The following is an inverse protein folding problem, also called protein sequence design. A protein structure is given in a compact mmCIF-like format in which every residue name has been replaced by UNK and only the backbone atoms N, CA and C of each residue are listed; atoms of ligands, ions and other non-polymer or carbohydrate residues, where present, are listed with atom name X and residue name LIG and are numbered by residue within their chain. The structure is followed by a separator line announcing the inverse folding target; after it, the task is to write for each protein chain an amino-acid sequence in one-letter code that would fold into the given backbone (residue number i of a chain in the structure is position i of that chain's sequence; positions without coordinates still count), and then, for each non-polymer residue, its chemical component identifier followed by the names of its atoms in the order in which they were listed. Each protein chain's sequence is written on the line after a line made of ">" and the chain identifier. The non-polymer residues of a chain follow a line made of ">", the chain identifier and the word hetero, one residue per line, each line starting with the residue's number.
data_IF_039087553679
#
_entry.id   IF_039087553679
#
_cell.length_a   1.000
_cell.length_b   1.000
_cell.length_c   1.000
_cell.angle_alpha   90.00
_cell.angle_beta   90.00
_cell.angle_gamma   90.00
#
_symmetry.space_group_name_H-M   'P 1'
#
loop_
_entity.id
_entity.type
_entity.pdbx_description
1 polymer ?
#
# COMPACT_ATOMS: atom_id res chain seq x y z
N UNK A 1 -14.63 -24.62 -2.05
CA UNK A 1 -15.04 -24.10 -0.89
C UNK A 1 -14.48 -22.26 -0.86
N UNK A 2 -14.95 -20.96 -0.28
CA UNK A 2 -13.97 -19.92 -0.05
C UNK A 2 -13.48 -19.80 1.28
N UNK A 3 -12.54 -19.40 1.28
CA UNK A 3 -11.92 -19.26 2.49
C UNK A 3 -11.37 -17.50 2.55
N UNK A 4 -11.97 -17.00 3.79
CA UNK A 4 -11.59 -15.68 4.39
C UNK A 4 -10.69 -15.39 5.30
N UNK A 5 -9.81 -14.47 5.34
CA UNK A 5 -8.92 -14.06 5.53
C UNK A 5 -9.00 -12.28 6.23
N UNK A 6 -8.42 -11.92 7.24
CA UNK A 6 -8.55 -10.29 7.61
C UNK A 6 -6.96 -9.82 8.01
N UNK A 7 -6.73 -9.42 6.86
CA UNK A 7 -5.36 -8.49 7.29
C UNK A 7 -5.25 -7.29 7.24
N UNK A 8 -4.34 -7.06 7.94
CA UNK A 8 -4.07 -5.36 7.76
C UNK A 8 -2.71 -5.32 7.41
N UNK A 9 -2.44 -4.53 6.14
CA UNK A 9 -0.60 -4.65 6.28
C UNK A 9 -0.24 -3.13 5.87
N UNK A 10 -0.77 -1.66 6.25
CA UNK A 10 -0.09 -0.91 6.70
C UNK A 10 0.62 0.33 5.25
N UNK A 11 -0.23 -0.16 4.52
CA UNK A 11 0.29 0.28 3.03
C UNK A 11 1.82 -0.32 2.71
N UNK A 12 2.43 -1.64 3.34
CA UNK A 12 3.37 -2.10 2.82
C UNK A 12 2.97 -3.08 1.85
N UNK A 13 3.26 -1.95 0.47
CA UNK A 13 3.11 -3.40 -1.02
C UNK A 13 3.72 -4.55 -1.07
N UNK A 14 5.10 -4.87 -0.50
CA UNK A 14 5.72 -5.42 -1.15
C UNK A 14 5.89 -7.19 -0.03
N UNK A 15 5.09 -6.58 1.49
CA UNK A 15 4.49 -7.47 2.46
C UNK A 15 3.37 -7.65 1.80
N UNK A 16 2.52 -7.14 1.23
CA UNK A 16 1.06 -8.02 0.86
C UNK A 16 1.53 -8.36 -0.39
N UNK A 17 2.28 -8.26 -1.80
CA UNK A 17 2.23 -9.33 -2.41
C UNK A 17 2.95 -10.39 -2.47
N UNK A 18 4.13 -10.15 -1.30
CA UNK A 18 4.54 -11.53 -0.89
C UNK A 18 3.62 -12.42 -0.38
N UNK A 19 3.21 -11.84 0.92
CA UNK A 19 1.24 -12.90 1.20
C UNK A 19 0.63 -13.15 0.00
N UNK A 20 0.25 -12.52 -0.93
CA UNK A 20 -0.27 -13.16 -1.99
C UNK A 20 -0.21 -14.04 -2.63
N UNK A 21 1.37 -14.22 -2.98
CA UNK A 21 2.44 -15.22 -3.90
C UNK A 21 2.33 -16.31 -2.94
N UNK A 22 2.82 -16.24 -1.38
CA UNK A 22 2.03 -17.43 -0.57
C UNK A 22 0.92 -18.05 -0.78
N UNK A 23 -0.15 -17.23 -0.92
CA UNK A 23 -1.39 -18.05 -0.35
C UNK A 23 -1.90 -18.71 -2.01
N UNK A 24 -0.92 -18.28 -3.19
CA UNK A 24 -1.05 -18.71 -4.32
C UNK A 24 0.14 -20.01 -4.72
N UNK A 25 1.08 -19.98 -4.01
CA UNK A 25 2.48 -21.48 -3.42
C UNK A 25 1.31 -22.17 -3.04
N UNK A 26 -0.07 -22.04 -2.02
CA UNK A 26 -0.79 -23.05 -1.39
C UNK A 26 -2.08 -23.41 -1.85
N UNK A 27 -1.87 -23.10 -3.09
CA UNK A 27 -3.12 -23.15 -4.12
C UNK A 27 -4.61 -22.67 -3.38
N UNK A 28 -4.40 -21.43 -3.62
CA UNK A 28 -5.17 -20.53 -3.16
C UNK A 28 -5.45 -19.16 -4.05
N UNK A 29 -6.42 -18.45 -5.13
CA UNK A 29 -6.58 -17.51 -5.67
C UNK A 29 -7.33 -16.74 -4.82
N UNK A 30 -7.19 -15.17 -5.35
CA UNK A 30 -7.76 -14.46 -5.17
C UNK A 30 -9.19 -13.98 -5.65
N UNK A 31 -10.17 -13.96 -5.16
CA UNK A 31 -11.55 -14.05 -5.55
C UNK A 31 -12.39 -12.21 -5.41
N UNK A 32 -11.95 -11.57 -4.12
CA UNK A 32 -12.51 -10.21 -3.58
C UNK A 32 -11.28 -9.75 -2.82
N UNK A 33 -11.21 -8.79 -2.78
CA UNK A 33 -10.65 -8.15 -1.75
C UNK A 33 -11.14 -6.14 -1.16
N UNK A 34 -11.81 -6.54 0.03
CA UNK A 34 -11.85 -5.61 0.60
C UNK A 34 -11.01 -4.87 1.72
N UNK A 35 -11.44 -3.53 2.29
CA UNK A 35 -10.68 -2.92 3.58
C UNK A 35 -9.60 -4.50 4.08
N UNK A 36 -9.67 -4.93 4.84
CA UNK A 36 -8.76 -6.04 5.45
C UNK A 36 -9.75 -6.95 5.08
N UNK A 37 -10.37 -7.64 4.15
CA UNK A 37 -10.81 -8.79 4.20
C UNK A 37 -9.90 -9.06 2.52
N UNK A 38 -9.78 -10.48 2.37
CA UNK A 38 -9.18 -11.44 1.39
C UNK A 38 -9.81 -12.76 1.43
N UNK A 39 -10.66 -12.85 0.13
CA UNK A 39 -11.75 -13.85 -0.05
C UNK A 39 -10.60 -14.80 -1.07
N UNK A 40 -10.65 -16.12 -0.60
CA UNK A 40 -9.77 -16.79 -1.98
C UNK A 40 -10.89 -17.94 -2.19
N UNK A 41 -10.65 -18.63 -3.41
CA UNK A 41 -11.04 -19.66 -3.67
C UNK A 41 -9.68 -20.98 -4.13
N UNK A 42 -9.90 -22.29 -3.68
CA UNK A 42 -8.91 -23.35 -4.14
C UNK A 42 -8.85 -23.32 -5.37
N UNK A 43 -7.27 -23.19 -5.74
CA UNK A 43 -6.84 -23.53 -7.15
C UNK A 43 -5.85 -24.39 -7.24
N UNK A 44 -4.86 -24.82 -8.44
CA UNK A 44 -3.63 -25.12 -8.59
C UNK A 44 -2.82 -24.65 -7.68
N UNK A 45 -1.49 -25.25 -6.70
CA UNK A 45 -0.45 -24.01 -6.50
C UNK A 45 0.07 -23.52 -7.50
N UNK A 46 0.40 -22.55 -6.96
CA UNK A 46 1.30 -21.49 -7.76
C UNK A 46 0.99 -21.14 -9.49
N UNK A 47 -0.63 -21.49 -9.41
CA UNK A 47 -1.12 -21.11 -10.69
C UNK A 47 -1.00 -19.40 -10.89
N UNK A 48 -0.94 -18.33 -9.92
CA UNK A 48 -1.13 -17.25 -10.58
C UNK A 48 -0.10 -16.66 -9.61
N UNK A 49 0.21 -14.97 -10.20
CA UNK A 49 0.98 -14.27 -9.96
C UNK A 49 0.47 -13.02 -9.06
N UNK A 50 0.63 -12.54 -8.30
CA UNK A 50 0.08 -11.47 -7.96
C UNK A 50 0.77 -9.90 -7.92
N UNK A 51 0.77 -8.62 -8.15
CA UNK A 51 1.79 -7.81 -8.33
C UNK A 51 0.74 -6.84 -7.59
N UNK A 52 1.37 -5.91 -6.90
CA UNK A 52 0.53 -4.86 -5.50
C UNK A 52 0.91 -3.34 -6.38
N UNK A 53 0.05 -2.10 -6.67
CA UNK A 53 0.50 -1.42 -7.56
C UNK A 53 -0.17 -0.52 -6.61
N UNK A 54 0.49 1.00 -6.19
CA UNK A 54 -0.08 1.93 -6.20
C UNK A 54 -0.37 3.24 -7.20
N UNK A 55 -1.83 3.11 -6.68
CA UNK A 55 -2.36 4.46 -7.83
C UNK A 55 -2.84 5.17 -7.62
N UNK A 56 -2.79 5.82 -6.02
CA UNK A 56 -3.87 6.67 -5.04
C UNK A 56 -3.30 8.29 -5.53
N UNK A 57 -2.01 8.44 -6.52
CA UNK A 57 -2.12 9.79 -6.84
C UNK A 57 -2.59 10.41 -8.21
N UNK A 58 -2.81 9.04 -8.36
CA UNK A 58 -3.68 9.45 -9.89
C UNK A 58 -5.30 9.82 -9.85
N UNK A 59 -5.10 10.55 -10.94
CA UNK A 59 -7.00 10.88 -10.91
C UNK A 59 -7.52 9.54 -10.54
N UNK A 60 -9.15 9.85 -10.99
CA UNK A 60 -10.35 8.60 -11.10
C UNK A 60 -10.16 8.55 -13.05
N UNK A 61 -10.11 9.08 -13.67
CA UNK A 61 -9.88 9.13 -14.65
C UNK A 61 -8.94 8.19 -15.35
N UNK A 62 -7.21 8.57 -14.66
CA UNK A 62 -6.14 7.82 -14.86
C UNK A 62 -6.15 6.57 -14.78
N UNK A 63 -6.91 6.42 -13.50
CA UNK A 63 -6.81 5.26 -12.56
C UNK A 63 -7.69 4.01 -13.00
N UNK A 64 -8.75 4.42 -14.20
CA UNK A 64 -9.92 4.15 -14.77
C UNK A 64 -9.35 3.44 -16.21
N UNK A 65 -8.23 4.29 -16.60
CA UNK A 65 -7.92 4.45 -18.26
C UNK A 65 -6.77 2.79 -17.89
N UNK A 66 -6.30 3.30 -16.60
CA UNK A 66 -4.74 2.23 -15.90
C UNK A 66 -5.61 1.02 -15.94
N UNK A 67 -6.59 0.45 -15.07
CA UNK A 67 -7.41 -0.33 -14.65
C UNK A 67 -7.81 -0.83 -16.43
N UNK A 68 -8.62 -0.79 -17.04
CA UNK A 68 -8.98 -1.36 -18.38
C UNK A 68 -7.77 -1.55 -19.27
N UNK A 69 -7.02 -0.85 -19.77
CA UNK A 69 -5.71 -1.14 -20.09
C UNK A 69 -5.08 -2.54 -19.68
N UNK A 70 -5.01 -2.88 -18.16
CA UNK A 70 -4.67 -4.05 -17.46
C UNK A 70 -5.40 -4.82 -17.81
N UNK A 71 -6.55 -5.06 -17.72
CA UNK A 71 -7.72 -5.98 -17.67
C UNK A 71 -7.42 -6.58 -19.97
N UNK A 72 -7.23 -5.33 -20.45
CA UNK A 72 -7.00 -5.67 -22.19
C UNK A 72 -6.14 -6.30 -22.21
N UNK A 73 -4.85 -6.52 -21.57
CA UNK A 73 -3.05 -7.01 -22.00
C UNK A 73 -4.07 -8.62 -20.62
N UNK A 74 -5.33 -9.04 -20.28
CA UNK A 74 -5.24 -10.33 -20.10
C UNK A 74 -5.25 -10.44 -18.02
N UNK A 75 -4.65 -9.58 -17.76
CA UNK A 75 -4.82 -9.57 -16.29
C UNK A 75 -5.88 -9.35 -15.37
N UNK A 76 -6.52 -9.91 -14.12
CA UNK A 76 -7.16 -9.77 -13.54
C UNK A 76 -6.60 -8.60 -12.13
N UNK A 77 -7.96 -7.78 -11.79
CA UNK A 77 -7.26 -6.32 -11.44
C UNK A 77 -8.47 -6.52 -10.33
N UNK A 78 -7.81 -5.88 -8.83
CA UNK A 78 -8.73 -5.77 -8.00
C UNK A 78 -8.58 -4.81 -7.05
N UNK A 79 -9.33 -3.81 -6.98
CA UNK A 79 -9.56 -2.93 -6.17
C UNK A 79 -9.03 -3.10 -4.89
N UNK A 80 -8.09 -2.21 -3.85
CA UNK A 80 -7.95 -2.34 -2.88
C UNK A 80 -7.48 -1.00 -2.02
N UNK A 81 -8.73 -1.05 -0.71
CA UNK A 81 -7.97 0.16 0.11
C UNK A 81 -6.78 0.04 0.65
N UNK A 82 -6.17 1.21 0.90
CA UNK A 82 -4.42 0.79 1.80
C UNK A 82 -5.12 1.14 3.10
N UNK A 83 -5.87 1.30 3.77
CA UNK A 83 -6.65 1.15 5.16
C UNK A 83 -5.88 2.57 5.95
N UNK A 84 -5.24 3.44 5.50
CA UNK A 84 -4.51 4.65 6.00
C UNK A 84 -5.39 5.89 6.18
N UNK A 85 -6.44 5.68 5.50
CA UNK A 85 -7.42 7.08 5.24
C UNK A 85 -8.59 7.17 6.14
N UNK A 86 -8.71 8.19 6.96
CA UNK A 86 -9.31 8.90 7.82
C UNK A 86 -10.93 9.37 7.16
N UNK A 87 -11.97 9.39 7.49
CA UNK A 87 -13.32 9.79 7.10
C UNK A 87 -13.56 10.27 8.51
N UNK A 88 -14.30 11.81 8.31
CA UNK A 88 -15.56 12.48 9.60
C UNK A 88 -16.08 12.82 8.62
N UNK A 89 -17.18 12.59 8.26
CA UNK A 89 -18.68 13.07 7.56
C UNK A 89 -18.18 13.55 5.97
N UNK A 90 -18.11 14.24 5.58
CA UNK A 90 -18.08 14.30 3.77
C UNK A 90 -16.27 14.49 3.86
N UNK A 91 -15.57 14.90 4.92
CA UNK A 91 -14.19 15.32 5.34
C UNK A 91 -13.48 13.78 4.57
N UNK A 92 -12.30 13.64 4.29
CA UNK A 92 -11.61 12.47 3.81
C UNK A 92 -10.20 12.87 3.97
N UNK A 93 -9.41 12.66 5.17
CA UNK A 93 -8.12 12.98 5.35
C UNK A 93 -7.21 12.08 4.71
N UNK A 94 -6.23 11.92 4.03
CA UNK A 94 -4.86 10.99 3.52
C UNK A 94 -3.64 11.33 3.94
N UNK A 95 -3.05 11.25 4.68
CA UNK A 95 -1.87 11.94 5.32
C UNK A 95 -0.95 11.79 4.50
N UNK A 96 -1.10 11.07 3.53
CA UNK A 96 0.06 10.25 2.37
C UNK A 96 0.19 10.85 1.41
N UNK A 97 -0.83 11.17 0.83
CA UNK A 97 -1.48 12.21 -0.32
C UNK A 97 -0.70 13.11 -0.54
N UNK A 98 0.21 13.09 -1.81
CA UNK A 98 0.74 14.60 -2.76
C UNK A 98 -0.24 15.37 -3.49
N UNK A 99 -0.57 14.82 -4.49
CA UNK A 99 -1.83 15.15 -5.88
C UNK A 99 -2.95 14.94 -5.18
N UNK A 100 -4.06 15.88 -5.64
CA UNK A 100 -5.59 15.51 -5.32
C UNK A 100 -5.61 16.27 -3.48
N UNK A 101 -4.91 16.76 -3.01
CA UNK A 101 -5.52 17.00 -1.85
C UNK A 101 -4.65 16.05 -0.56
N UNK A 102 -4.12 16.40 0.53
CA UNK A 102 -4.60 15.51 2.19
C UNK A 102 -5.61 15.80 2.45
N UNK A 103 -6.90 16.37 1.97
CA UNK A 103 -8.15 16.66 2.42
C UNK A 103 -9.24 16.74 1.20
N UNK A 104 -9.46 15.43 0.93
CA UNK A 104 -10.69 15.40 -0.15
C UNK A 104 -11.80 15.70 0.53
N UNK A 105 -12.82 16.26 -0.34
CA UNK A 105 -14.63 16.28 -0.22
C UNK A 105 -14.68 15.78 -1.52
N UNK A 106 -14.55 16.04 -2.92
CA UNK A 106 -15.11 15.02 -4.05
C UNK A 106 -14.45 13.69 -4.14
N UNK A 107 -15.21 12.97 -5.10
CA UNK A 107 -14.86 11.63 -6.06
C UNK A 107 -13.58 11.59 -6.63
N UNK A 108 -12.49 10.88 -5.45
CA UNK A 108 -11.50 10.60 -6.12
C UNK A 108 -10.99 9.08 -6.01
N UNK A 109 -9.76 8.40 -6.45
CA UNK A 109 -9.34 7.21 -5.80
C UNK A 109 -9.90 6.73 -4.02
N UNK A 110 -10.22 7.14 -3.80
CA UNK A 110 -10.46 7.38 -2.18
C UNK A 110 -10.81 5.73 -2.08
N UNK A 111 -10.66 5.03 -1.09
CA UNK A 111 -10.73 3.72 -0.91
C UNK A 111 -10.52 2.66 -2.23
N UNK A 112 -9.76 2.58 -3.47
CA UNK A 112 -9.27 1.99 -4.29
C UNK A 112 -7.83 2.57 -4.86
N UNK A 113 -6.86 2.78 -3.50
CA UNK A 113 -5.55 3.44 -4.30
C UNK A 113 -4.61 2.54 -3.79
N UNK A 114 -4.87 1.07 -3.98
CA UNK A 114 -4.09 -0.09 -4.62
C UNK A 114 -4.74 -0.48 -5.66
N UNK A 115 -4.09 -1.46 -6.76
CA UNK A 115 -4.81 -2.38 -7.26
C UNK A 115 -3.82 -3.35 -6.99
N UNK A 116 -4.82 -4.78 -7.15
CA UNK A 116 -3.63 -6.14 -6.73
C UNK A 116 -3.92 -6.64 -8.27
N UNK A 117 -3.16 -6.69 -9.11
CA UNK A 117 -3.15 -7.48 -10.30
C UNK A 117 -2.45 -8.54 -10.34
N UNK A 118 -3.52 -9.84 -10.88
CA UNK A 118 -2.98 -10.94 -11.17
C UNK A 118 -2.66 -11.42 -12.45
N UNK A 119 -1.64 -12.43 -12.62
CA UNK A 119 -1.55 -13.01 -13.64
C UNK A 119 -1.45 -14.70 -14.15
N UNK A 120 -1.95 -15.17 -14.71
CA UNK A 120 -1.03 -16.77 -14.84
C UNK A 120 0.31 -16.96 -14.59
N UNK A 121 1.00 -17.82 -13.86
CA UNK A 121 1.91 -18.04 -13.85
C UNK A 121 2.68 -18.32 -14.56
N UNK A 122 3.63 -18.17 -15.31
CA UNK A 122 4.89 -18.17 -16.27
C UNK A 122 6.18 -18.39 -16.07
N UNK A 123 6.37 -18.72 -14.50
CA UNK A 123 7.64 -18.79 -13.72
C UNK A 123 8.29 -17.23 -14.27
N UNK A 124 8.62 -16.17 -14.80
CA UNK A 124 8.85 -15.04 -15.22
C UNK A 124 8.05 -14.09 -13.55
N UNK A 125 9.38 -13.06 -13.37
CA UNK A 125 9.10 -12.14 -12.52
C UNK A 125 8.01 -11.42 -13.20
N UNK A 126 7.05 -10.92 -11.79
CA UNK A 126 5.78 -10.17 -12.02
C UNK A 126 6.06 -8.43 -11.91
N UNK A 127 6.55 -7.55 -12.64
CA UNK A 127 6.47 -6.19 -12.29
C UNK A 127 5.90 -5.64 -13.18
N UNK A 128 4.96 -4.51 -12.71
CA UNK A 128 4.35 -4.04 -13.19
C UNK A 128 5.28 -2.68 -12.97
N UNK A 129 5.12 -1.55 -14.35
CA UNK A 129 5.79 -0.07 -14.69
C UNK A 129 6.38 0.92 -13.28
N UNK A 130 5.26 0.63 -11.85
CA UNK A 130 5.85 1.09 -10.91
C UNK A 130 7.66 1.72 -10.65
N UNK A 131 7.74 2.78 -10.88
CA UNK A 131 9.15 2.89 -10.72
C UNK A 131 9.68 2.83 -9.39
N UNK A 132 11.13 2.37 -9.19
CA UNK A 132 11.67 2.40 -7.61
C UNK A 132 11.64 3.86 -7.04
N UNK A 133 11.46 4.69 -7.68
CA UNK A 133 11.11 6.32 -7.48
C UNK A 133 10.18 6.18 -7.19
N UNK A 134 8.93 6.08 -7.70
CA UNK A 134 7.67 6.53 -7.58
C UNK A 134 7.21 5.14 -6.15
N UNK A 135 7.65 4.38 -5.81
CA UNK A 135 7.90 3.71 -4.78
C UNK A 135 8.66 4.14 -3.65
N UNK A 136 9.41 4.78 -4.08
CA UNK A 136 10.62 5.59 -2.89
C UNK A 136 9.25 7.07 -2.18
N UNK A 137 9.15 7.65 -2.80
CA UNK A 137 8.25 8.43 -3.09
C UNK A 137 7.12 8.43 -2.38
N UNK A 138 6.18 7.13 -2.20
CA UNK A 138 5.29 6.50 -2.10
C UNK A 138 5.53 6.22 -0.13
N UNK A 139 6.58 5.81 0.24
CA UNK A 139 7.12 5.60 1.19
C UNK A 139 7.42 6.87 1.89
N UNK A 140 8.29 7.12 1.61
CA UNK A 140 8.37 8.27 1.83
C UNK A 140 7.28 9.47 2.45
N UNK A 141 6.22 9.18 1.91
CA UNK A 141 5.34 10.06 1.77
C UNK A 141 3.95 9.22 2.99
N UNK A 142 4.46 8.58 3.54
CA UNK A 142 3.87 7.05 4.71
C UNK A 142 4.81 7.51 5.67
N UNK A 143 5.80 7.74 5.58
CA UNK A 143 6.99 8.17 6.91
C UNK A 143 6.54 9.80 7.30
N UNK A 144 6.65 10.27 6.54
CA UNK A 144 6.60 11.92 6.50
C UNK A 144 5.48 12.61 7.80
N UNK A 145 4.41 11.74 7.89
CA UNK A 145 3.10 12.33 8.78
C UNK A 145 3.38 11.86 10.05
N UNK A 146 4.35 10.33 10.31
CA UNK A 146 4.51 10.21 11.53
C UNK A 146 5.69 10.56 12.20
N UNK A 147 6.66 11.34 11.29
CA UNK A 147 7.93 11.54 11.36
C UNK A 147 7.19 13.48 12.23
N UNK A 148 5.71 14.24 11.70
CA UNK A 148 5.37 14.96 12.25
C UNK A 148 4.69 14.55 14.06
N UNK A 149 4.26 13.78 13.52
CA UNK A 149 3.75 12.82 15.32
C UNK A 149 5.18 12.71 16.22
N UNK A 150 6.07 12.06 15.82
CA UNK A 150 6.98 11.90 16.69
C UNK A 150 7.85 13.19 17.08
N UNK A 151 8.08 13.94 16.15
CA UNK A 151 8.18 15.26 16.88
C UNK A 151 7.63 16.28 17.67
N UNK A 152 6.20 15.88 17.77
CA UNK A 152 5.36 16.86 18.81
C UNK A 152 5.49 16.00 19.62
N UNK A 153 4.99 15.06 19.88
CA UNK A 153 5.57 14.07 21.16
C UNK A 153 6.51 14.25 22.09
N UNK A 154 7.60 14.53 21.41
CA UNK A 154 8.84 14.27 22.02
C UNK A 154 9.01 15.88 22.27
N UNK A 155 8.82 16.63 21.56
CA UNK A 155 9.09 18.44 22.51
C UNK A 155 7.96 18.43 23.21
N UNK A 156 6.62 17.99 23.31
CA UNK A 156 5.82 17.47 24.35
C UNK A 156 6.87 17.02 25.37
N UNK A 157 7.37 15.89 24.94
CA UNK A 157 7.73 15.13 26.35
C UNK A 157 8.94 15.79 27.06
N UNK A 158 9.67 16.79 26.13
CA UNK A 158 10.44 17.79 26.84
C UNK A 158 9.86 18.82 27.75
N UNK A 159 8.97 19.67 27.12
CA UNK A 159 8.49 20.70 27.62
C UNK A 159 7.68 20.59 28.54
N UNK A 160 6.80 19.13 28.64
CA UNK A 160 5.98 19.19 29.78
C UNK A 160 7.06 17.94 31.22
N UNK A 161 7.89 17.86 30.32
CA UNK A 161 8.76 16.75 31.99
C UNK A 161 7.90 15.30 31.64
N UNK A 162 7.04 15.14 30.41
CA UNK A 162 6.51 13.87 30.93
C UNK A 162 6.71 12.63 30.23
N UNK A 163 6.63 11.43 30.93
CA UNK A 163 6.70 10.62 30.60
C UNK A 163 6.27 9.58 29.38
N UNK A 164 5.15 9.34 29.61
CA UNK A 164 3.60 9.45 28.73
C UNK A 164 4.01 9.87 27.21
N UNK A 165 4.15 11.55 26.98
CA UNK A 165 4.70 12.00 25.61
C UNK A 165 6.21 10.97 25.25
N UNK A 166 7.11 10.70 26.45
CA UNK A 166 8.15 10.25 25.77
C UNK A 166 7.57 8.62 25.33
N UNK A 167 6.91 7.92 25.95
CA UNK A 167 6.50 6.56 25.63
C UNK A 167 5.86 6.77 24.36
N UNK A 168 4.62 7.46 24.18
CA UNK A 168 4.16 7.95 22.58
C UNK A 168 5.19 8.05 21.41
N UNK A 169 6.32 9.32 21.76
CA UNK A 169 7.23 9.27 20.87
C UNK A 169 7.96 8.10 20.67
N UNK A 170 8.46 7.31 21.77
CA UNK A 170 9.33 6.13 20.95
C UNK A 170 8.16 5.04 19.97
N UNK A 171 7.04 4.55 20.99
CA UNK A 171 5.77 3.99 19.65
C UNK A 171 5.85 4.71 18.54
N UNK A 172 5.72 6.36 18.28
CA UNK A 172 5.72 6.84 17.03
C UNK A 172 7.03 6.56 16.55
N UNK A 173 8.24 6.28 16.47
CA UNK A 173 9.10 5.71 15.74
C UNK A 173 9.28 4.59 15.13
N UNK A 174 8.24 3.56 15.74
CA UNK A 174 8.26 2.30 15.13
C UNK A 174 8.18 2.59 13.41
N UNK A 175 6.88 3.50 13.54
CA UNK A 175 6.24 3.07 11.91
C UNK A 175 7.23 4.23 11.01
N UNK A 176 8.19 5.28 11.49
CA UNK A 176 8.89 5.90 11.29
C UNK A 176 9.91 5.23 10.72
N UNK A 177 10.64 3.82 11.66
CA UNK A 177 11.76 3.17 11.12
C UNK A 177 11.53 2.22 9.77
N UNK A 178 10.26 1.72 10.06
CA UNK A 178 9.76 0.37 9.22
C UNK A 178 9.68 1.44 7.58
N UNK A 179 8.82 2.46 7.61
CA UNK A 179 8.79 3.10 6.31
C UNK A 179 9.90 3.70 5.65
N UNK A 180 10.76 3.99 6.60
CA UNK A 180 12.60 4.54 6.36
C UNK A 180 13.21 3.27 5.67
N UNK A 181 12.79 2.12 6.52
CA UNK A 181 13.94 0.99 5.70
C UNK A 181 13.49 0.75 4.68
N UNK A 182 12.28 0.72 4.03
CA UNK A 182 11.56 0.47 2.37
C UNK A 182 12.17 1.70 1.36
N UNK A 183 11.56 2.66 2.25
CA UNK A 183 12.49 4.54 0.92
C UNK A 183 13.85 3.90 1.04
N UNK A 184 14.56 3.22 1.88
CA UNK A 184 16.11 2.90 1.80
C UNK A 184 16.87 1.91 1.19
N UNK A 185 15.27 0.86 0.95
CA UNK A 185 15.38 -0.50 0.18
C UNK A 185 14.97 0.07 -1.51
N UNK A 186 14.40 1.08 -1.77
CA UNK A 186 13.66 1.16 -3.33
C UNK A 186 14.94 2.18 -3.42
N UNK A 187 15.65 3.00 -2.71
CA UNK A 187 16.66 3.98 -3.33
C UNK A 187 17.97 2.99 -4.07
N UNK A 188 18.33 1.76 -3.21
CA UNK A 188 19.19 1.39 -3.11
C UNK A 188 19.06 0.37 -4.39
N UNK A 189 17.99 -0.42 -4.75
CA UNK A 189 17.27 -1.45 -6.02
C UNK A 189 16.90 -0.55 -7.12
N UNK A 190 16.72 0.79 -7.07
CA UNK A 190 17.13 1.81 -8.11
C UNK A 190 17.72 2.08 -9.13
N UNK A 191 18.76 2.82 -7.77
CA UNK A 191 20.34 2.67 -8.24
C UNK A 191 21.01 1.74 -9.07
N UNK A 192 20.91 -0.05 -8.55
CA UNK A 192 21.24 -1.42 -9.08
C UNK A 192 20.57 -1.30 -10.30
N UNK A 193 19.54 -0.87 -10.75
CA UNK A 193 19.27 -1.43 -11.89
C UNK A 193 19.44 -0.41 -13.38
N UNK A 194 19.62 0.58 -12.77
CA UNK A 194 20.48 2.22 -13.89
C UNK A 194 21.42 1.68 -14.78
N UNK A 195 22.16 0.71 -14.53
CA UNK A 195 22.96 0.19 -14.79
C UNK A 195 23.17 -1.39 -15.50
#
# INVERSE_FOLDING_TARGET
>A
MSKKYYRFFGGLLTAQEHWLNKMSEKGYRLIRAEKMLYEFEECKPDQVKYCVEFIGQKSKVDASDYHEFLEGMGYKVFYKNINLNYSVGKVRLRPWAEKGGRIATNAATFNRELLIVEKDNDGKPFELHTSYEDKENYYRNLRNPWLLILLMFAIFAVAKRSVVFGVLALVSLIPVLVYQTKVMQNKREGKTKEW
#
